data_IF_484418238673
#
_entry.id   IF_484418238673
#
_cell.length_a   1.000
_cell.length_b   1.000
_cell.length_c   1.000
_cell.angle_alpha   90.00
_cell.angle_beta   90.00
_cell.angle_gamma   90.00
#
_symmetry.space_group_name_H-M   'P 1'
#
loop_
_entity.id
_entity.type
_entity.pdbx_description
1 polymer ?
#
# COMPACT_ATOMS: atom_id res chain seq x y z
N UNK A 1 -22.32 -14.54 -18.06
CA UNK A 1 -22.06 -13.95 -16.81
C UNK A 1 -21.65 -14.51 -15.48
N UNK A 2 -20.16 -14.19 -15.14
CA UNK A 2 -19.52 -15.43 -13.65
C UNK A 2 -20.46 -14.64 -12.74
N UNK A 3 -21.29 -15.74 -12.00
CA UNK A 3 -21.82 -15.18 -10.37
C UNK A 3 -20.64 -15.35 -9.37
N UNK A 4 -20.97 -13.90 -9.50
CA UNK A 4 -20.15 -13.93 -8.19
C UNK A 4 -21.04 -14.32 -7.06
N UNK A 5 -19.94 -15.10 -6.09
CA UNK A 5 -20.48 -15.30 -4.95
C UNK A 5 -20.04 -14.52 -3.59
N UNK A 6 -20.18 -13.31 -4.06
CA UNK A 6 -19.54 -12.23 -2.99
C UNK A 6 -20.06 -12.42 -1.29
N UNK A 7 -21.08 -13.43 -1.42
CA UNK A 7 -21.44 -14.23 0.03
C UNK A 7 -20.58 -14.90 0.34
N UNK A 8 -20.14 -16.43 0.09
CA UNK A 8 -18.96 -17.09 0.22
C UNK A 8 -17.99 -16.44 0.30
N UNK A 9 -17.19 -15.35 -0.35
CA UNK A 9 -16.23 -14.59 -0.29
C UNK A 9 -15.88 -13.89 0.96
N UNK A 10 -17.07 -13.41 1.45
CA UNK A 10 -17.07 -12.46 2.71
C UNK A 10 -17.12 -13.18 3.72
N UNK A 11 -17.73 -14.76 3.71
CA UNK A 11 -17.73 -15.44 4.67
C UNK A 11 -16.29 -15.87 4.93
N UNK A 12 -15.69 -16.42 3.96
CA UNK A 12 -14.10 -17.17 3.75
C UNK A 12 -13.00 -16.10 4.61
N UNK A 13 -13.19 -14.93 3.72
CA UNK A 13 -12.41 -13.65 4.23
C UNK A 13 -12.75 -13.29 5.96
N UNK A 14 -13.93 -13.87 6.29
CA UNK A 14 -13.63 -13.44 7.84
C UNK A 14 -13.87 -15.06 8.96
N UNK A 15 -13.24 -16.14 8.29
CA UNK A 15 -12.94 -17.27 8.88
C UNK A 15 -11.90 -16.78 9.50
N UNK A 16 -12.09 -17.96 10.97
CA UNK A 16 -10.94 -18.04 11.50
C UNK A 16 -10.07 -19.20 10.90
N UNK A 17 -10.12 -19.80 9.86
CA UNK A 17 -9.59 -20.62 9.03
C UNK A 17 -8.38 -20.52 8.08
N UNK A 18 -6.91 -20.24 8.24
CA UNK A 18 -6.18 -19.35 7.61
C UNK A 18 -6.78 -19.98 5.71
N UNK A 19 -7.02 -21.23 5.70
CA UNK A 19 -6.96 -21.75 4.33
C UNK A 19 -7.99 -21.05 3.26
N UNK A 20 -9.16 -21.20 4.75
CA UNK A 20 -10.44 -20.42 4.04
C UNK A 20 -10.55 -18.83 3.78
N UNK A 21 -9.55 -17.99 4.56
CA UNK A 21 -8.82 -16.86 4.43
C UNK A 21 -8.07 -17.07 2.50
N UNK A 22 -7.18 -17.85 2.62
CA UNK A 22 -6.67 -17.99 1.74
C UNK A 22 -7.43 -17.76 0.50
N UNK A 23 -8.44 -18.95 0.03
CA UNK A 23 -9.43 -19.50 -1.04
C UNK A 23 -10.44 -17.97 -1.10
N UNK A 24 -10.62 -17.32 0.16
CA UNK A 24 -11.34 -15.67 -0.56
C UNK A 24 -10.74 -15.21 -0.58
N UNK A 25 -9.01 -14.72 -0.07
CA UNK A 25 -8.39 -13.86 -0.51
C UNK A 25 -8.07 -14.18 -2.41
N UNK A 26 -7.65 -15.88 -2.67
CA UNK A 26 -7.50 -15.99 -3.88
C UNK A 26 -8.95 -15.29 -5.18
N UNK A 27 -10.07 -15.66 -4.90
CA UNK A 27 -10.82 -15.13 -4.99
C UNK A 27 -11.42 -13.68 -5.26
N UNK A 28 -11.17 -12.95 -4.10
CA UNK A 28 -11.22 -11.47 -4.19
C UNK A 28 -10.25 -10.63 -5.02
N UNK A 29 -8.67 -11.70 -5.38
CA UNK A 29 -7.62 -11.15 -6.56
C UNK A 29 -8.77 -11.59 -7.69
N UNK A 30 -8.99 -12.35 -8.36
CA UNK A 30 -9.35 -12.51 -9.59
C UNK A 30 -10.37 -11.37 -9.62
N UNK A 31 -11.44 -11.19 -8.42
CA UNK A 31 -12.49 -10.35 -8.63
C UNK A 31 -11.81 -9.17 -9.17
N UNK A 32 -11.25 -8.68 -8.13
CA UNK A 32 -10.46 -7.06 -8.40
C UNK A 32 -9.54 -7.03 -9.55
N UNK A 33 -9.23 -8.20 -9.99
CA UNK A 33 -8.58 -8.05 -11.94
C UNK A 33 -9.83 -8.36 -13.21
N UNK A 34 -10.88 -8.74 -12.39
CA UNK A 34 -11.97 -8.47 -13.75
C UNK A 34 -12.24 -7.33 -13.30
N UNK A 35 -12.03 -6.25 -12.82
CA UNK A 35 -12.35 -5.02 -12.98
C UNK A 35 -13.79 -4.69 -11.94
N UNK A 36 -14.07 -5.64 -11.23
CA UNK A 36 -15.02 -5.71 -10.25
C UNK A 36 -14.84 -5.43 -9.29
N UNK A 37 -15.12 -4.71 -8.29
CA UNK A 37 -15.58 -4.82 -6.92
C UNK A 37 -16.21 -3.98 -6.03
N UNK A 38 -16.14 -4.44 -4.38
CA UNK A 38 -17.24 -4.34 -3.58
C UNK A 38 -16.90 -3.69 -2.09
N UNK A 39 -17.65 -2.77 -1.78
CA UNK A 39 -16.95 -1.56 -0.67
C UNK A 39 -17.10 -2.54 0.74
N UNK A 40 -17.65 -3.88 0.53
CA UNK A 40 -18.09 -4.74 1.60
C UNK A 40 -17.06 -5.32 1.63
N UNK A 41 -15.39 -5.51 1.05
CA UNK A 41 -14.57 -6.48 1.20
C UNK A 41 -13.66 -5.64 1.82
N UNK A 42 -13.24 -4.03 2.39
CA UNK A 42 -13.14 -3.02 3.24
C UNK A 42 -13.07 -3.85 4.46
N UNK A 43 -13.21 -4.16 5.32
CA UNK A 43 -13.76 -4.59 6.38
C UNK A 43 -12.91 -5.49 6.91
N UNK A 44 -13.03 -6.76 6.39
CA UNK A 44 -12.67 -7.96 6.45
C UNK A 44 -10.99 -7.81 5.72
N UNK A 45 -10.74 -7.63 4.64
CA UNK A 45 -9.63 -7.19 4.48
C UNK A 45 -8.43 -5.90 5.78
N UNK A 46 -9.44 -5.38 5.75
CA UNK A 46 -8.51 -4.38 7.10
C UNK A 46 -8.02 -5.50 7.79
N UNK A 47 -9.03 -6.31 8.35
CA UNK A 47 -8.89 -7.15 9.50
C UNK A 47 -7.50 -7.80 9.01
N UNK A 48 -7.75 -8.58 7.79
CA UNK A 48 -6.74 -9.75 7.39
C UNK A 48 -5.21 -8.97 7.27
N UNK A 49 -4.96 -7.84 7.23
CA UNK A 49 -3.65 -7.78 7.36
C UNK A 49 -2.87 -7.63 8.80
N UNK A 50 -3.60 -7.80 9.82
CA UNK A 50 -3.04 -8.36 11.29
C UNK A 50 -3.38 -9.88 11.26
N UNK A 51 -3.16 -10.71 10.37
CA UNK A 51 -3.16 -11.84 10.20
C UNK A 51 -1.86 -12.68 10.63
N UNK A 52 -1.90 -13.36 11.57
CA UNK A 52 -0.79 -14.35 11.60
C UNK A 52 0.47 -14.43 9.99
N UNK A 53 -0.48 -15.09 9.44
CA UNK A 53 -0.11 -15.65 8.16
C UNK A 53 0.45 -14.69 7.35
N UNK A 54 1.28 -14.57 6.55
CA UNK A 54 2.48 -13.74 6.06
C UNK A 54 1.75 -13.81 4.13
N UNK A 55 0.68 -14.96 3.85
CA UNK A 55 0.36 -14.82 2.30
C UNK A 55 -1.13 -14.16 2.61
N UNK A 56 -1.60 -13.94 4.01
CA UNK A 56 -2.76 -13.67 4.16
C UNK A 56 -2.92 -12.19 3.95
N UNK A 57 -1.80 -11.39 5.35
CA UNK A 57 -1.16 -10.31 5.51
C UNK A 57 -0.90 -9.69 3.71
N UNK A 58 -0.15 -10.21 2.97
CA UNK A 58 0.47 -9.82 1.64
C UNK A 58 -0.63 -9.88 0.65
N UNK A 59 -1.65 -10.66 0.33
CA UNK A 59 -2.97 -10.43 -0.30
C UNK A 59 -3.62 -9.45 0.18
N UNK A 60 -4.06 -9.45 1.67
CA UNK A 60 -5.04 -8.48 2.16
C UNK A 60 -4.45 -6.99 1.75
N UNK A 61 -3.16 -6.87 1.87
CA UNK A 61 -2.70 -5.30 1.47
C UNK A 61 -2.97 -5.10 0.32
N UNK A 62 -2.47 -5.93 -0.95
CA UNK A 62 -2.49 -5.69 -2.04
C UNK A 62 -3.92 -5.47 -2.89
N UNK A 63 -5.11 -6.28 -2.14
CA UNK A 63 -6.17 -5.79 -2.54
C UNK A 63 -6.66 -4.72 -1.74
N UNK A 64 -6.61 -4.71 -1.06
CA UNK A 64 -6.65 -2.84 0.19
C UNK A 64 -5.97 -1.55 -1.23
N UNK A 65 -4.97 -2.07 -1.69
CA UNK A 65 -4.47 -1.20 -3.05
C UNK A 65 -5.52 -1.30 -4.01
N UNK A 66 -5.74 -1.92 -4.57
CA UNK A 66 -6.46 -2.29 -6.04
C UNK A 66 -7.84 -1.67 -5.88
N UNK A 67 -9.01 -1.84 -4.40
CA UNK A 67 -9.69 -1.22 -4.10
C UNK A 67 -9.41 0.40 -4.38
N UNK A 68 -8.47 0.23 -3.74
CA UNK A 68 -8.16 2.20 -3.56
C UNK A 68 -7.81 2.74 -5.11
N UNK A 69 -7.65 1.84 -6.33
CA UNK A 69 -7.33 1.90 -7.42
C UNK A 69 -8.72 2.55 -8.20
N UNK A 70 -9.31 1.33 -7.23
CA UNK A 70 -11.03 1.42 -8.11
C UNK A 70 -11.82 2.47 -7.17
N UNK A 71 -11.21 3.40 -6.56
CA UNK A 71 -12.05 4.52 -5.84
C UNK A 71 -12.74 4.02 -4.77
N UNK A 72 -12.36 2.95 -3.87
CA UNK A 72 -13.05 2.18 -3.13
C UNK A 72 -11.76 2.65 -2.03
N UNK A 73 -11.93 3.60 -1.04
CA UNK A 73 -10.63 3.59 0.10
C UNK A 73 -11.75 3.64 1.97
N UNK A 74 -10.63 3.35 2.55
CA UNK A 74 -11.27 3.62 4.12
C UNK A 74 -9.56 3.91 4.81
N UNK A 75 -10.41 5.23 5.30
CA UNK A 75 -8.93 5.71 6.67
C UNK A 75 -8.19 4.91 6.80
N UNK A 76 -9.19 3.59 7.65
CA UNK A 76 -9.03 2.80 9.01
C UNK A 76 -8.21 1.36 7.83
N UNK A 77 -8.17 1.80 6.57
CA UNK A 77 -6.74 1.00 5.75
C UNK A 77 -5.37 1.68 6.32
N UNK A 78 -5.26 3.09 6.19
CA UNK A 78 -3.94 3.50 6.84
C UNK A 78 -3.87 3.37 8.07
N UNK A 79 -3.94 2.93 9.17
CA UNK A 79 -4.32 2.73 10.67
C UNK A 79 -3.94 0.93 10.58
N UNK A 80 -4.03 0.22 9.74
CA UNK A 80 -4.32 -1.36 9.51
C UNK A 80 -2.95 -1.21 8.54
N UNK A 81 -2.33 -0.56 7.27
CA UNK A 81 -1.35 -0.63 6.22
C UNK A 81 0.18 -0.25 7.50
N UNK A 82 0.18 0.84 7.86
CA UNK A 82 1.31 1.44 8.55
C UNK A 82 2.14 0.27 9.63
N UNK A 83 1.41 -0.65 10.36
CA UNK A 83 2.46 -1.20 11.05
C UNK A 83 3.37 -2.19 10.09
N UNK A 84 2.89 -2.69 8.89
CA UNK A 84 3.30 -3.41 7.80
C UNK A 84 4.43 -2.82 7.18
N UNK A 85 5.09 -1.55 7.74
CA UNK A 85 6.49 -0.84 7.18
C UNK A 85 7.46 -1.81 7.64
N UNK A 86 7.00 -2.05 9.07
CA UNK A 86 7.90 -3.28 9.47
C UNK A 86 7.88 -4.54 9.51
N UNK A 87 6.91 -5.28 8.60
CA UNK A 87 6.55 -6.67 8.33
C UNK A 87 8.03 -7.57 8.29
N UNK A 88 7.97 -8.50 8.52
CA UNK A 88 9.21 -9.79 8.41
C UNK A 88 9.19 -10.17 6.72
N UNK A 89 8.17 -10.31 5.92
CA UNK A 89 8.35 -10.74 4.88
C UNK A 89 8.05 -9.44 3.91
N UNK A 90 8.90 -9.39 2.99
CA UNK A 90 9.36 -8.73 1.92
C UNK A 90 8.22 -7.71 1.03
N UNK A 91 7.40 -9.07 0.65
CA UNK A 91 6.08 -8.71 -0.41
C UNK A 91 4.50 -8.40 0.44
N UNK A 92 4.82 -8.13 1.69
CA UNK A 92 4.07 -7.58 2.71
C UNK A 92 4.39 -6.11 2.94
N UNK A 93 5.62 -5.55 2.99
CA UNK A 93 6.25 -4.48 2.84
C UNK A 93 6.10 -3.83 1.87
N UNK A 94 6.12 -4.39 0.54
CA UNK A 94 6.33 -3.53 -1.03
C UNK A 94 4.31 -3.25 -0.96
N UNK A 95 4.06 -4.17 -0.69
CA UNK A 95 2.21 -4.24 -0.50
C UNK A 95 1.86 -3.14 0.20
N UNK A 96 2.19 -2.85 1.17
CA UNK A 96 1.98 -1.47 1.91
C UNK A 96 2.30 -0.57 1.75
N UNK A 97 3.86 -0.28 1.25
CA UNK A 97 4.00 0.93 0.48
C UNK A 97 3.04 0.93 -0.41
N UNK A 98 3.18 0.13 -1.50
CA UNK A 98 1.90 0.71 -2.65
C UNK A 98 0.60 0.89 -2.53
N UNK A 99 -0.32 0.05 -1.35
CA UNK A 99 -0.94 0.35 -0.97
C UNK A 99 -1.19 1.52 -0.69
N UNK A 100 -0.79 2.08 0.20
CA UNK A 100 -0.64 3.44 0.92
C UNK A 100 -0.21 4.81 0.04
N UNK A 101 0.22 4.48 -1.12
CA UNK A 101 0.24 5.36 -2.12
C UNK A 101 -0.67 4.92 -3.02
N UNK A 102 -1.72 4.10 -3.42
CA UNK A 102 -3.14 3.80 -3.98
C UNK A 102 -4.34 4.92 -2.99
N UNK A 103 -4.17 4.69 -2.18
CA UNK A 103 -5.00 5.21 -0.83
C UNK A 103 -4.46 7.25 -0.89
N UNK A 104 -3.18 7.63 -1.33
CA UNK A 104 -3.18 9.11 -1.15
C UNK A 104 -4.27 9.61 -2.73
N UNK A 105 -4.53 8.73 -3.26
CA UNK A 105 -5.15 8.52 -4.62
C UNK A 105 -6.51 9.64 -4.55
N UNK A 106 -6.46 8.95 -3.52
CA UNK A 106 -8.47 9.07 -2.69
C UNK A 106 -7.94 10.38 -2.05
N UNK A 107 -7.30 10.89 -1.55
CA UNK A 107 -6.96 11.71 -0.58
C UNK A 107 -7.07 11.41 0.82
N UNK A 108 -6.16 9.67 0.81
CA UNK A 108 -6.38 9.40 1.81
C UNK A 108 -4.79 9.02 2.48
N UNK A 109 -4.84 9.60 3.61
CA UNK A 109 -2.99 9.82 3.79
C UNK A 109 -2.69 11.12 5.21
N UNK A 110 -1.76 11.08 5.48
CA UNK A 110 -1.37 11.92 6.74
C UNK A 110 -0.14 11.88 6.75
N UNK A 111 0.33 12.82 7.89
CA UNK A 111 1.72 12.39 8.37
C UNK A 111 2.08 11.09 8.84
N UNK A 112 1.46 10.45 9.61
CA UNK A 112 1.59 9.26 10.09
C UNK A 112 2.01 8.33 8.64
N UNK A 113 0.97 8.33 7.58
CA UNK A 113 1.58 7.75 6.31
C UNK A 113 3.09 8.04 5.71
N UNK A 114 3.50 9.23 5.90
CA UNK A 114 5.06 9.65 5.82
C UNK A 114 5.84 9.21 6.73
N UNK A 115 5.82 8.98 7.86
CA UNK A 115 6.95 7.72 8.67
C UNK A 115 7.05 6.36 8.63
N UNK A 116 5.64 5.79 8.34
CA UNK A 116 5.58 4.60 7.77
C UNK A 116 6.33 4.41 6.28
N UNK A 117 6.18 5.49 5.38
CA UNK A 117 6.60 5.55 3.93
C UNK A 117 8.12 5.71 4.20
N UNK A 118 8.96 6.79 5.26
CA UNK A 118 10.11 6.86 5.41
C UNK A 118 11.02 5.63 6.11
N UNK A 119 10.46 4.78 6.92
CA UNK A 119 11.05 3.45 7.39
C UNK A 119 11.02 2.94 6.16
N UNK A 120 10.46 2.37 5.31
CA UNK A 120 10.53 1.66 3.76
C UNK A 120 11.33 2.11 2.84
N UNK A 121 11.58 3.22 2.71
CA UNK A 121 13.15 4.41 2.23
C UNK A 121 14.07 3.38 2.54
N UNK A 122 14.26 3.18 3.67
CA UNK A 122 15.54 2.43 4.56
C UNK A 122 15.45 1.06 4.64
N UNK A 123 14.56 0.35 3.95
CA UNK A 123 14.72 -1.00 3.79
C UNK A 123 15.47 -1.51 2.58
N UNK A 124 16.22 -3.15 3.01
CA UNK A 124 16.81 -4.06 2.62
C UNK A 124 16.59 -3.94 1.03
N UNK A 125 15.23 -4.09 0.87
CA UNK A 125 15.22 -4.28 -0.35
C UNK A 125 14.93 -3.40 -1.29
N UNK A 126 15.19 -3.62 -2.47
CA UNK A 126 15.02 -2.41 -3.67
C UNK A 126 13.65 -1.94 -4.33
N UNK A 127 13.10 -3.19 -4.30
CA UNK A 127 11.46 -2.81 -4.56
C UNK A 127 10.94 -1.92 -3.43
N UNK A 128 10.54 -2.55 -2.48
CA UNK A 128 10.54 -1.76 -1.42
C UNK A 128 10.52 -0.69 -1.37
N UNK A 129 11.98 -0.28 -1.01
CA UNK A 129 12.22 1.30 -1.08
C UNK A 129 11.94 2.19 -2.47
N UNK A 130 11.68 1.39 -3.63
CA UNK A 130 11.36 1.93 -4.35
C UNK A 130 9.67 2.45 -4.71
N UNK A 131 8.95 1.47 -4.12
CA UNK A 131 7.82 1.71 -3.69
C UNK A 131 7.44 2.93 -2.86
N UNK A 132 8.67 2.87 -1.75
CA UNK A 132 8.04 4.33 -0.41
C UNK A 132 8.30 5.58 -1.17
N UNK A 133 9.68 5.30 -2.17
CA UNK A 133 9.90 6.56 -3.17
C UNK A 133 8.84 6.97 -3.74
N UNK A 134 8.06 5.79 -4.40
CA UNK A 134 6.96 6.16 -5.58
C UNK A 134 5.68 6.75 -4.50
N UNK A 135 5.28 6.20 -3.39
CA UNK A 135 4.05 6.72 -2.61
C UNK A 135 4.46 7.80 -2.14
N UNK A 136 5.75 8.51 -1.42
CA UNK A 136 6.32 9.64 -1.08
C UNK A 136 5.81 10.61 -2.18
N UNK A 137 6.11 10.89 -3.31
CA UNK A 137 6.31 11.64 -4.48
C UNK A 137 4.76 11.69 -4.82
N UNK A 138 3.61 10.75 -4.61
CA UNK A 138 2.93 10.64 -4.82
C UNK A 138 1.93 11.57 -3.61
N UNK A 139 2.07 11.56 -2.35
CA UNK A 139 1.85 12.15 -1.72
C UNK A 139 2.26 13.95 -1.35
N UNK A 140 3.06 14.04 -1.93
CA UNK A 140 3.20 15.01 -2.64
C UNK A 140 1.95 15.75 -3.39
N UNK A 141 2.21 15.31 -4.38
CA UNK A 141 1.59 15.43 -6.12
C UNK A 141 0.39 15.48 -5.53
N UNK A 142 -0.58 14.81 -5.08
CA UNK A 142 -1.92 14.51 -4.83
C UNK A 142 -2.89 15.30 -3.29
N UNK A 143 -1.71 14.97 -2.47
CA UNK A 143 -2.31 15.80 -1.56
C UNK A 143 -1.97 16.66 -1.08
N UNK A 144 -0.60 17.12 -1.60
CA UNK A 144 0.52 18.52 -1.36
C UNK A 144 1.10 18.28 0.62
N UNK A 145 1.05 16.82 0.74
CA UNK A 145 1.85 16.97 2.15
C UNK A 145 2.88 16.20 2.21
N UNK A 146 3.91 16.85 2.76
CA UNK A 146 4.90 16.11 2.69
C UNK A 146 5.67 16.62 4.04
N UNK A 147 7.22 15.54 4.09
CA UNK A 147 7.63 15.82 5.52
C UNK A 147 9.37 16.39 5.24
N UNK A 148 9.87 17.20 5.73
CA UNK A 148 11.10 17.51 5.38
C UNK A 148 12.73 16.12 5.89
N UNK A 149 11.68 15.32 6.60
CA UNK A 149 12.55 13.67 7.01
C UNK A 149 12.99 12.93 5.74
N UNK A 150 11.56 13.54 4.85
CA UNK A 150 12.35 12.23 3.45
C UNK A 150 12.90 12.83 2.80
N UNK A 151 13.21 14.15 2.89
CA UNK A 151 14.32 14.59 1.59
C UNK A 151 15.81 14.01 1.72
N UNK A 152 16.35 13.65 2.53
CA UNK A 152 17.63 13.17 3.16
C UNK A 152 17.74 11.79 2.36
N UNK A 153 16.80 11.17 3.06
CA UNK A 153 16.88 9.81 2.57
C UNK A 153 16.43 9.52 0.82
N UNK A 154 15.28 10.03 0.38
CA UNK A 154 15.16 10.20 -1.27
C UNK A 154 16.50 10.47 -1.76
N UNK A 155 17.51 11.68 -1.37
CA UNK A 155 19.08 12.12 -1.52
C UNK A 155 19.73 11.13 -1.99
N UNK A 156 19.99 10.16 -0.53
CA UNK A 156 20.43 8.89 -0.53
C UNK A 156 20.36 7.80 -1.51
N UNK A 157 19.23 7.40 -2.09
CA UNK A 157 18.74 6.72 -3.18
C UNK A 157 19.13 7.03 -4.68
N UNK A 158 19.20 8.60 -4.75
CA UNK A 158 19.82 9.33 -6.12
C UNK A 158 21.33 8.81 -6.58
N UNK A 159 22.19 8.28 -5.55
CA UNK A 159 23.10 7.40 -5.34
C UNK A 159 23.31 6.00 -5.66
N UNK A 160 22.44 5.47 -5.35
CA UNK A 160 22.57 3.83 -5.74
C UNK A 160 22.63 3.44 -7.15
N UNK A 161 22.49 2.00 -7.60
CA UNK A 161 23.22 1.82 -8.92
C UNK A 161 21.88 1.36 -9.63
N UNK A 162 21.16 1.51 -8.57
CA UNK A 162 19.33 0.75 -9.33
C UNK A 162 19.07 1.99 -10.15
N UNK A 163 18.44 2.04 -11.51
CA UNK A 163 17.89 3.09 -11.96
C UNK A 163 16.46 3.41 -11.51
N UNK A 164 16.26 2.06 -11.29
CA UNK A 164 14.83 2.35 -10.52
C UNK A 164 14.88 3.39 -9.59
N UNK A 165 15.59 2.93 -8.28
CA UNK A 165 15.86 3.78 -7.16
C UNK A 165 16.10 5.45 -7.29
N UNK A 166 17.03 5.63 -8.06
CA UNK A 166 17.42 6.98 -8.65
C UNK A 166 15.86 7.75 -9.28
N UNK A 167 15.25 6.95 -10.13
CA UNK A 167 14.19 7.72 -10.99
C UNK A 167 13.19 7.47 -9.82
N UNK A 168 12.92 7.23 -9.05
CA UNK A 168 11.89 7.13 -7.87
C UNK A 168 12.12 7.94 -7.09
N UNK A 169 13.64 8.20 -6.68
CA UNK A 169 13.56 9.35 -5.78
C UNK A 169 13.41 10.75 -6.27
N UNK A 170 14.72 11.18 -7.73
CA UNK A 170 14.26 12.18 -8.50
C UNK A 170 12.65 12.71 -8.90
N UNK A 171 11.73 11.42 -9.14
CA UNK A 171 10.23 12.10 -9.05
C UNK A 171 9.65 12.68 -8.06
N UNK A 172 10.09 12.09 -7.25
CA UNK A 172 9.69 12.12 -5.82
C UNK A 172 10.17 13.31 -5.01
N UNK A 173 11.30 13.89 -5.44
CA UNK A 173 12.04 15.20 -4.60
C UNK A 173 11.38 16.14 -5.72
N UNK A 174 11.48 16.07 -6.59
CA UNK A 174 10.75 16.50 -7.75
C UNK A 174 9.15 18.10 -7.35
N UNK A 175 8.59 16.15 -6.69
CA UNK A 175 7.05 17.17 -6.39
C UNK A 175 6.94 17.74 -4.83
N UNK A 176 7.80 17.47 -4.02
CA UNK A 176 7.99 17.56 -2.60
C UNK A 176 8.94 19.36 -2.64
N UNK A 177 9.97 19.46 -3.99
CA UNK A 177 10.43 20.65 -3.79
C UNK A 177 9.59 21.58 -4.65
N UNK A 178 8.71 21.33 -5.57
CA UNK A 178 7.36 22.45 -6.06
C UNK A 178 6.73 23.43 -4.79
N UNK A 179 6.85 22.32 -3.56
CA UNK A 179 5.53 22.30 -1.94
C UNK A 179 6.51 23.31 -1.59
N UNK A 180 7.87 23.70 -1.43
CA UNK A 180 8.59 24.60 -0.71
C UNK A 180 8.22 26.19 -1.04
N UNK A 181 8.39 27.08 0.32
CA UNK A 181 7.78 28.66 0.06
C UNK A 181 9.33 28.70 -0.51
N UNK A 182 9.18 29.99 -1.51
CA UNK A 182 10.08 30.52 -2.07
C UNK A 182 10.79 31.71 -0.99
#
# INVERSE_FOLDING_TARGET
>A
MVDIDLGGMLKGLRSLNVEDCRAALEETMELLTSGLADRGLLQPLIALTASEDDQVRRDASWCLGKLALMKLGDPRSIEALVPLAMDQDMEVRENAAWALGELTGLGIGDTITIEALNILLTDPEKQVQGMAAWALGRMADKMRVTSPSSVPLLKIMLQDKSEFLRKGAEWSLERIERLRPH
#
